data_IF_928147025978
#
_entry.id   IF_928147025978
#
_cell.length_a   1.000
_cell.length_b   1.000
_cell.length_c   1.000
_cell.angle_alpha   90.00
_cell.angle_beta   90.00
_cell.angle_gamma   90.00
#
_symmetry.space_group_name_H-M   'P 1'
#
loop_
_entity.id
_entity.type
_entity.pdbx_description
1 polymer ?
#
# COMPACT_ATOMS: atom_id res chain seq x y z
N UNK A 1 5.66 35.35 -23.50
CA UNK A 1 6.64 34.43 -23.17
C UNK A 1 5.68 34.18 -21.93
N UNK A 2 4.63 33.54 -21.77
CA UNK A 2 3.98 33.17 -20.36
C UNK A 2 3.79 31.85 -19.62
N UNK A 3 5.10 31.58 -19.30
CA UNK A 3 5.35 30.23 -18.75
C UNK A 3 4.09 30.33 -17.77
N UNK A 4 4.13 28.62 -17.26
CA UNK A 4 3.16 28.85 -16.65
C UNK A 4 3.47 28.58 -14.95
N UNK A 5 2.85 29.73 -14.32
CA UNK A 5 2.96 29.88 -12.96
C UNK A 5 2.99 28.37 -12.41
N UNK A 6 3.13 26.91 -12.25
CA UNK A 6 3.09 26.01 -11.33
C UNK A 6 3.35 26.68 -9.91
N UNK A 7 1.62 26.56 -9.70
CA UNK A 7 1.56 27.09 -8.20
C UNK A 7 2.57 25.95 -6.75
N UNK A 8 3.06 26.52 -6.68
CA UNK A 8 3.48 25.43 -5.05
C UNK A 8 2.46 24.35 -4.51
N UNK A 9 0.98 24.66 -4.65
CA UNK A 9 0.25 23.66 -4.55
C UNK A 9 -0.34 22.60 -5.71
N UNK A 10 -0.03 23.15 -7.15
CA UNK A 10 0.20 22.48 -7.93
C UNK A 10 1.28 21.07 -7.68
N UNK A 11 2.95 22.09 -7.70
CA UNK A 11 3.79 20.67 -7.28
C UNK A 11 3.27 19.84 -6.51
N UNK A 12 2.62 20.29 -5.32
CA UNK A 12 2.17 19.35 -4.11
C UNK A 12 1.47 18.20 -4.64
N UNK A 13 0.33 18.79 -5.03
CA UNK A 13 -0.40 17.53 -5.83
C UNK A 13 0.12 17.07 -6.91
N UNK A 14 1.43 17.29 -7.93
CA UNK A 14 2.01 16.41 -8.82
C UNK A 14 2.71 15.49 -7.94
N UNK A 15 3.34 15.58 -7.05
CA UNK A 15 3.69 15.05 -6.28
C UNK A 15 3.07 13.34 -5.55
N UNK A 16 1.75 14.11 -5.28
CA UNK A 16 0.98 13.08 -4.62
C UNK A 16 0.52 11.82 -5.47
N UNK A 17 0.14 12.94 -6.81
CA UNK A 17 -0.63 11.86 -8.44
C UNK A 17 0.56 10.66 -8.42
N UNK A 18 1.67 11.19 -8.41
CA UNK A 18 3.24 10.26 -9.03
C UNK A 18 3.11 8.96 -7.73
N UNK A 19 3.04 9.06 -6.37
CA UNK A 19 3.21 8.31 -5.62
C UNK A 19 1.67 7.60 -5.45
N UNK A 20 0.94 7.95 -5.53
CA UNK A 20 -0.50 6.88 -5.97
C UNK A 20 -0.73 6.19 -7.35
N UNK A 21 0.24 6.57 -8.48
CA UNK A 21 0.36 5.90 -9.43
C UNK A 21 1.33 4.92 -9.57
N UNK A 22 2.14 5.16 -8.51
CA UNK A 22 3.50 4.09 -8.30
C UNK A 22 2.98 3.14 -7.55
N UNK A 23 1.72 3.31 -6.28
CA UNK A 23 1.32 2.40 -5.18
C UNK A 23 1.00 0.94 -6.11
N UNK A 24 0.32 0.59 -7.62
CA UNK A 24 0.10 -1.03 -8.01
C UNK A 24 1.19 -1.62 -7.92
N UNK A 25 2.19 -1.05 -8.64
CA UNK A 25 3.86 -1.46 -8.40
C UNK A 25 4.12 -1.84 -7.35
N UNK A 26 3.96 -1.18 -5.90
CA UNK A 26 4.15 -1.56 -4.82
C UNK A 26 3.93 -2.62 -4.30
N UNK A 27 2.18 -2.56 -4.87
CA UNK A 27 1.57 -3.23 -4.25
C UNK A 27 1.24 -4.65 -5.22
N UNK A 28 2.07 -5.16 -5.99
CA UNK A 28 2.34 -6.23 -6.65
C UNK A 28 3.75 -6.53 -6.37
N UNK A 29 4.59 -5.80 -5.83
CA UNK A 29 5.25 -6.45 -5.38
C UNK A 29 5.32 -6.99 -3.78
N UNK A 30 4.83 -7.21 -3.32
CA UNK A 30 4.10 -7.64 -1.91
C UNK A 30 2.94 -8.47 -2.08
N UNK A 31 2.86 -9.22 -3.25
CA UNK A 31 1.10 -10.22 -3.49
C UNK A 31 1.23 -11.14 -2.65
N UNK A 32 2.53 -12.01 -2.44
CA UNK A 32 2.55 -12.74 -1.55
C UNK A 32 2.26 -12.43 0.05
N UNK A 33 2.77 -11.62 0.44
CA UNK A 33 1.70 -11.53 2.03
C UNK A 33 0.64 -10.75 1.58
N UNK A 34 0.08 -10.15 0.66
CA UNK A 34 -0.88 -9.63 0.07
C UNK A 34 -2.33 -10.93 0.64
N UNK A 35 -1.94 -11.80 -0.48
CA UNK A 35 -2.74 -13.24 -0.46
C UNK A 35 -2.88 -13.71 1.12
N UNK A 36 -1.62 -13.90 1.55
CA UNK A 36 -1.60 -14.64 2.89
C UNK A 36 -2.45 -13.99 3.96
N UNK A 37 -2.42 -12.20 4.00
CA UNK A 37 -3.60 -11.76 4.44
C UNK A 37 -4.78 -12.12 4.49
N UNK A 38 -5.35 -11.78 2.76
CA UNK A 38 -6.23 -12.58 2.31
C UNK A 38 -7.08 -13.34 2.50
N UNK A 39 -6.01 -14.74 3.04
CA UNK A 39 -6.91 -16.04 2.88
C UNK A 39 -7.07 -16.28 4.06
N UNK A 40 -6.18 -15.31 5.30
CA UNK A 40 -6.74 -15.39 6.92
C UNK A 40 -7.77 -14.91 7.12
N UNK A 41 -8.14 -13.77 6.28
CA UNK A 41 -9.09 -12.93 6.66
C UNK A 41 -10.21 -13.46 6.28
N UNK A 42 -10.37 -13.99 5.08
CA UNK A 42 -11.60 -14.96 4.60
C UNK A 42 -11.73 -15.99 4.95
N UNK A 43 -10.71 -17.14 5.71
CA UNK A 43 -11.39 -18.11 7.08
C UNK A 43 -11.87 -17.72 7.98
N UNK A 44 -11.17 -16.38 8.44
CA UNK A 44 -11.62 -16.24 9.76
C UNK A 44 -13.29 -15.57 9.31
N UNK A 45 -13.20 -15.22 8.09
CA UNK A 45 -14.98 -14.23 8.04
C UNK A 45 -15.94 -15.87 7.94
N UNK A 46 -15.13 -16.49 7.08
CA UNK A 46 -16.18 -17.89 7.15
C UNK A 46 -16.44 -18.92 7.83
N UNK A 47 -15.51 -18.50 8.99
CA UNK A 47 -15.46 -19.52 10.74
C UNK A 47 -16.70 -19.36 10.85
N UNK A 48 -17.51 -21.02 11.52
CA UNK A 48 -18.68 -20.65 12.31
C UNK A 48 -19.11 -19.72 13.66
N UNK A 49 -19.69 -18.81 13.64
CA UNK A 49 -19.45 -17.64 14.91
C UNK A 49 -18.96 -16.94 13.95
N UNK A 50 -18.60 -15.97 12.80
CA UNK A 50 -19.02 -15.18 11.95
C UNK A 50 -18.00 -13.49 12.30
N UNK A 51 -17.34 -13.86 13.14
CA UNK A 51 -16.82 -12.58 14.16
C UNK A 51 -15.38 -12.53 13.44
N UNK A 52 -14.96 -11.75 12.73
CA UNK A 52 -13.52 -10.98 12.48
C UNK A 52 -13.31 -10.28 13.92
N UNK A 53 -12.30 -10.92 14.30
CA UNK A 53 -11.59 -10.12 15.72
C UNK A 53 -10.21 -9.44 15.05
N UNK A 54 -9.95 -8.27 15.82
CA UNK A 54 -9.31 -7.49 14.72
C UNK A 54 -7.50 -8.05 15.12
N UNK A 55 -7.17 -9.08 15.81
CA UNK A 55 -6.30 -10.01 16.12
C UNK A 55 -5.73 -11.03 15.44
N UNK A 56 -6.73 -11.38 15.02
CA UNK A 56 -6.85 -12.87 14.03
C UNK A 56 -5.66 -13.48 13.49
N UNK A 57 -5.74 -11.90 12.62
CA UNK A 57 -4.82 -12.12 11.22
C UNK A 57 -3.67 -11.00 11.13
N UNK A 58 -3.48 -10.91 12.66
CA UNK A 58 -2.30 -9.49 12.42
C UNK A 58 -0.83 -9.91 12.72
N UNK A 59 -0.64 -11.21 12.01
CA UNK A 59 0.73 -11.74 11.78
C UNK A 59 1.39 -11.55 10.32
N UNK A 60 -0.05 -12.09 9.70
CA UNK A 60 -0.16 -11.37 8.10
C UNK A 60 -0.42 -10.12 8.14
N UNK A 61 -1.05 -9.64 8.68
CA UNK A 61 -1.07 -8.02 8.04
C UNK A 61 0.67 -7.34 8.60
N UNK A 62 1.10 -7.81 9.93
CA UNK A 62 2.60 -7.39 9.83
C UNK A 62 3.54 -7.32 8.94
N UNK A 63 3.33 -8.65 8.46
CA UNK A 63 4.03 -8.71 7.17
C UNK A 63 3.68 -7.82 5.88
N UNK A 64 2.37 -8.04 5.57
CA UNK A 64 1.88 -7.31 4.72
C UNK A 64 2.35 -6.00 4.75
N UNK A 65 2.40 -5.21 5.76
CA UNK A 65 2.66 -3.70 6.14
C UNK A 65 4.23 -3.48 6.30
N UNK A 66 4.44 -4.39 6.95
CA UNK A 66 6.11 -4.13 6.32
C UNK A 66 6.66 -4.30 4.84
N UNK A 67 6.11 -5.10 4.15
CA UNK A 67 6.81 -5.19 2.78
C UNK A 67 6.35 -4.16 2.21
N UNK A 68 5.30 -3.28 2.14
CA UNK A 68 4.52 -1.67 1.70
C UNK A 68 5.63 -0.77 2.45
N UNK A 69 5.86 -0.61 4.13
CA UNK A 69 6.94 0.23 4.31
C UNK A 69 8.06 0.12 3.45
N UNK A 70 8.58 -1.40 3.52
CA UNK A 70 10.09 -1.14 2.51
C UNK A 70 9.86 -1.01 1.12
N UNK A 71 8.74 -1.20 0.21
CA UNK A 71 8.58 -1.05 -1.36
C UNK A 71 8.30 0.76 -1.25
N UNK A 72 7.50 1.59 -0.19
CA UNK A 72 7.76 2.64 -0.29
C UNK A 72 8.81 3.54 -0.33
N UNK A 73 9.55 2.91 0.92
CA UNK A 73 10.93 3.61 0.72
C UNK A 73 12.30 3.24 -0.53
N UNK A 74 12.12 2.26 -1.33
CA UNK A 74 12.92 1.68 -2.32
C UNK A 74 12.06 3.20 -3.35
N UNK A 75 10.94 3.20 -3.11
CA UNK A 75 10.59 4.89 -4.37
C UNK A 75 10.85 5.83 -4.09
N UNK A 76 11.07 6.22 -3.07
CA UNK A 76 11.65 7.45 -2.57
C UNK A 76 13.38 7.15 -2.69
N UNK A 77 13.87 6.21 -2.28
CA UNK A 77 15.34 6.46 -2.74
C UNK A 77 16.12 6.06 -4.35
N UNK A 78 15.05 5.84 -5.28
CA UNK A 78 15.34 5.31 -6.77
C UNK A 78 14.56 6.24 -7.54
N UNK A 79 14.26 7.43 -7.41
CA UNK A 79 14.06 8.42 -8.14
C UNK A 79 15.41 9.01 -8.84
N UNK A 80 15.55 7.84 -10.21
CA UNK A 80 16.80 8.56 -11.29
C UNK A 80 15.98 8.80 -12.50
#
# INVERSE_FOLDING_TARGET
MKGPLMSVNGTVWGRVRSRLRAFPEHLAACGAEASAYGKCVQQASTAPGGRLSKDLCVREFEALRSCFAAAAKKTMMGGS
#
